data_IF_511275414650
#
_entry.id   IF_511275414650
#
_cell.length_a   1.000
_cell.length_b   1.000
_cell.length_c   1.000
_cell.angle_alpha   90.00
_cell.angle_beta   90.00
_cell.angle_gamma   90.00
#
_symmetry.space_group_name_H-M   'P 1'
#
loop_
_entity.id
_entity.type
_entity.pdbx_description
1 polymer ?
#
# COMPACT_ATOMS: atom_id res chain seq x y z
N UNK A 1 -17.57 -15.80 -15.86
CA UNK A 1 -17.15 -16.61 -15.03
C UNK A 1 -17.46 -16.06 -13.84
N UNK A 2 -18.02 -17.30 -12.25
CA UNK A 2 -18.66 -16.64 -11.19
C UNK A 2 -17.07 -16.05 -10.79
N UNK A 3 -16.99 -15.27 -9.89
CA UNK A 3 -15.96 -14.56 -9.26
C UNK A 3 -16.12 -15.54 -7.90
N UNK A 4 -15.18 -16.37 -7.28
CA UNK A 4 -15.25 -16.97 -5.91
C UNK A 4 -15.55 -15.65 -5.20
N UNK A 5 -16.02 -16.48 -3.71
CA UNK A 5 -16.93 -15.77 -2.75
C UNK A 5 -15.62 -14.85 -1.73
N UNK A 6 -14.22 -15.13 -1.74
CA UNK A 6 -13.28 -14.71 -0.96
C UNK A 6 -13.20 -13.24 -2.06
N UNK A 7 -14.01 -13.22 -3.16
CA UNK A 7 -12.72 -11.66 -3.69
C UNK A 7 -11.93 -11.20 -3.49
N UNK A 8 -10.77 -12.23 -3.38
CA UNK A 8 -9.20 -11.79 -3.47
C UNK A 8 -8.83 -11.63 -4.77
N UNK A 9 -7.98 -10.87 -4.66
CA UNK A 9 -6.47 -10.56 -5.81
C UNK A 9 -5.90 -11.47 -5.44
N UNK A 10 -5.37 -12.72 -5.24
CA UNK A 10 -4.18 -13.52 -4.50
C UNK A 10 -2.51 -12.61 -4.95
N UNK A 11 -1.77 -12.79 -3.95
CA UNK A 11 -0.60 -12.02 -4.57
C UNK A 11 -0.29 -13.25 -5.74
N UNK A 12 -0.30 -13.92 -5.43
CA UNK A 12 0.33 -14.80 -6.74
C UNK A 12 -0.53 -13.80 -8.13
N UNK A 13 -1.61 -13.55 -8.35
CA UNK A 13 -1.47 -12.93 -9.45
C UNK A 13 -1.39 -11.88 -9.48
N UNK A 14 -1.36 -10.85 -8.54
CA UNK A 14 -0.89 -9.67 -8.79
C UNK A 14 0.58 -9.06 -9.60
N UNK A 15 1.74 -10.64 -8.75
CA UNK A 15 2.49 -10.92 -9.22
C UNK A 15 2.92 -11.36 -10.61
N UNK A 16 1.86 -12.21 -10.93
CA UNK A 16 1.71 -13.01 -12.61
C UNK A 16 1.58 -11.58 -13.33
N UNK A 17 0.91 -10.58 -12.83
CA UNK A 17 0.26 -9.47 -13.67
C UNK A 17 1.69 -8.49 -13.81
N UNK A 18 2.49 -8.39 -13.07
CA UNK A 18 3.38 -7.34 -12.90
C UNK A 18 4.85 -7.98 -13.47
N UNK A 19 5.06 -9.63 -13.69
CA UNK A 19 6.03 -10.18 -14.68
C UNK A 19 5.84 -10.30 -15.68
N UNK A 20 4.22 -10.09 -16.18
CA UNK A 20 4.40 -10.41 -17.77
C UNK A 20 4.46 -8.92 -17.89
N UNK A 21 4.01 -7.44 -17.69
CA UNK A 21 4.34 -6.45 -17.96
C UNK A 21 6.36 -6.37 -17.99
N UNK A 22 6.60 -7.03 -17.10
CA UNK A 22 8.28 -6.86 -16.96
C UNK A 22 8.86 -7.30 -18.31
N UNK A 23 8.06 -8.48 -18.79
CA UNK A 23 8.70 -9.06 -19.70
C UNK A 23 9.21 -8.61 -21.14
N UNK A 24 7.91 -7.37 -21.25
CA UNK A 24 8.02 -6.76 -22.59
C UNK A 24 8.83 -5.20 -22.64
N UNK A 25 8.74 -4.74 -20.97
CA UNK A 25 9.28 -3.34 -21.34
C UNK A 25 10.37 -3.04 -19.86
N UNK A 26 11.09 -3.15 -19.50
CA UNK A 26 11.28 -3.51 -18.29
C UNK A 26 11.60 -1.72 -17.52
N UNK A 27 11.74 -0.78 -18.45
CA UNK A 27 11.61 0.76 -17.89
C UNK A 27 10.34 1.23 -17.65
N UNK A 28 9.30 0.89 -18.94
CA UNK A 28 7.92 1.18 -18.09
C UNK A 28 7.55 0.28 -17.29
N UNK A 29 7.87 -0.97 -16.60
CA UNK A 29 7.22 -1.88 -15.78
C UNK A 29 7.32 -1.04 -14.33
N UNK A 30 8.60 -0.04 -14.34
CA UNK A 30 9.13 0.02 -12.74
C UNK A 30 8.03 1.29 -12.98
N UNK A 31 7.69 2.70 -13.90
CA UNK A 31 6.91 3.50 -13.73
C UNK A 31 5.89 2.77 -13.51
N UNK A 32 5.04 1.77 -14.26
CA UNK A 32 3.82 1.30 -13.90
C UNK A 32 3.62 0.77 -12.55
N UNK A 33 4.49 0.08 -12.03
CA UNK A 33 4.73 -0.36 -10.49
C UNK A 33 4.59 1.07 -9.41
N UNK A 34 5.57 1.39 -9.51
CA UNK A 34 5.71 2.71 -8.68
C UNK A 34 3.89 3.64 -8.83
N UNK A 35 3.41 4.00 -10.25
CA UNK A 35 2.60 5.03 -10.27
C UNK A 35 1.05 4.15 -9.55
N UNK A 36 1.40 2.68 -9.49
CA UNK A 36 0.00 2.30 -9.20
C UNK A 36 0.48 1.57 -7.78
N UNK A 37 1.36 1.65 -7.11
CA UNK A 37 1.44 1.65 -5.67
C UNK A 37 0.70 2.96 -5.25
N UNK A 38 1.70 4.27 -5.80
CA UNK A 38 1.68 5.45 -5.12
C UNK A 38 0.15 6.02 -5.14
N UNK A 39 -0.60 5.62 -5.92
CA UNK A 39 -2.43 5.74 -6.49
C UNK A 39 -2.69 4.98 -5.78
N UNK A 40 -2.40 3.80 -5.53
CA UNK A 40 -3.28 2.96 -4.34
C UNK A 40 -2.85 3.25 -2.66
N UNK A 41 -1.68 3.95 -2.51
CA UNK A 41 -1.85 4.67 -1.27
C UNK A 41 -2.81 6.13 -0.65
N UNK A 42 -2.57 6.29 -1.93
CA UNK A 42 -3.48 8.03 -1.91
C UNK A 42 -4.82 7.70 -1.71
N UNK A 43 -5.28 6.43 -2.28
CA UNK A 43 -7.10 5.82 -2.04
C UNK A 43 -7.70 5.84 -0.41
N UNK A 44 -6.16 5.23 -0.10
CA UNK A 44 -6.76 4.76 1.48
C UNK A 44 -6.36 5.87 2.20
N UNK A 45 -5.48 6.70 1.71
CA UNK A 45 -5.41 8.12 2.81
C UNK A 45 -6.04 8.93 3.38
N UNK A 46 -7.38 8.88 3.17
CA UNK A 46 -8.41 9.65 3.91
C UNK A 46 -8.86 8.34 4.77
N UNK A 47 -8.65 7.50 5.16
CA UNK A 47 -8.82 6.15 5.97
C UNK A 47 -8.24 6.49 7.20
N UNK A 48 -6.66 6.62 6.80
CA UNK A 48 -6.10 6.70 8.06
C UNK A 48 -6.04 7.98 9.00
N UNK A 49 -6.45 9.42 7.76
CA UNK A 49 -6.62 10.38 8.39
C UNK A 49 -8.17 10.44 9.67
N UNK A 50 -9.02 9.83 8.98
CA UNK A 50 -10.26 9.54 9.69
C UNK A 50 -10.27 8.86 11.04
N UNK A 51 -8.63 7.95 10.86
CA UNK A 51 -9.04 7.11 12.04
C UNK A 51 -8.18 7.77 12.70
N UNK A 52 -7.10 8.36 12.91
CA UNK A 52 -6.23 9.20 13.42
C UNK A 52 -7.32 10.41 13.84
N UNK A 53 -8.10 11.08 13.25
CA UNK A 53 -8.48 12.12 14.28
C UNK A 53 -9.60 11.31 14.82
N UNK A 54 -10.91 10.42 14.92
CA UNK A 54 -11.42 9.44 15.77
C UNK A 54 -10.62 8.93 16.99
N UNK A 55 -9.04 8.98 16.31
CA UNK A 55 -8.59 8.57 18.01
C UNK A 55 -8.35 9.71 18.92
N UNK A 56 -7.46 11.01 18.01
CA UNK A 56 -7.22 11.99 19.12
C UNK A 56 -8.57 12.60 19.56
N UNK A 57 -9.75 12.35 19.11
CA UNK A 57 -11.24 12.95 19.92
C UNK A 57 -11.12 11.88 21.38
N UNK A 58 -10.71 11.01 20.95
CA UNK A 58 -10.86 10.18 22.39
C UNK A 58 -9.28 9.79 23.26
N UNK A 59 -8.51 10.02 22.79
CA UNK A 59 -7.36 10.08 23.34
C UNK A 59 -6.60 12.09 23.48
N UNK A 60 -7.69 12.63 24.21
CA UNK A 60 -7.20 14.33 23.94
C UNK A 60 -5.84 14.92 24.83
N UNK A 61 -5.33 13.55 25.67
CA UNK A 61 -4.06 13.64 26.41
C UNK A 61 -2.93 13.26 25.50
N UNK A 62 -3.19 12.84 24.31
CA UNK A 62 -2.18 11.97 23.24
C UNK A 62 -1.79 13.07 21.92
N UNK A 63 -2.67 14.16 22.08
CA UNK A 63 -2.82 14.84 21.10
C UNK A 63 -1.14 15.94 20.53
N UNK A 64 -0.50 16.04 21.61
CA UNK A 64 1.34 16.52 21.05
C UNK A 64 1.99 15.33 20.56
N UNK A 65 1.45 14.11 20.51
CA UNK A 65 2.44 13.20 19.77
C UNK A 65 1.38 12.52 18.86
N UNK A 66 0.89 12.43 18.33
CA UNK A 66 -0.33 11.61 17.44
C UNK A 66 -0.43 12.85 16.58
N UNK A 67 -0.70 14.38 16.56
CA UNK A 67 -1.02 15.14 15.44
C UNK A 67 -0.01 15.35 14.44
N UNK A 68 1.31 15.49 14.96
CA UNK A 68 2.26 14.88 13.72
C UNK A 68 2.34 13.98 12.62
N UNK A 69 1.56 13.41 13.44
CA UNK A 69 1.43 11.75 12.33
C UNK A 69 0.40 12.02 11.00
N UNK A 70 -0.44 12.95 11.22
CA UNK A 70 -1.53 12.91 10.17
C UNK A 70 -1.00 13.77 8.99
N UNK A 71 0.74 14.15 8.60
CA UNK A 71 0.98 14.46 7.50
C UNK A 71 1.97 13.72 6.93
N UNK A 72 2.47 12.53 7.92
CA UNK A 72 3.52 11.55 7.60
C UNK A 72 3.44 10.61 6.17
N UNK A 73 1.92 10.50 6.26
CA UNK A 73 1.88 9.72 4.76
C UNK A 73 1.70 10.38 3.46
N UNK A 74 1.30 11.67 3.85
CA UNK A 74 1.46 13.07 2.66
C UNK A 74 2.61 13.09 2.61
N UNK A 75 3.60 13.41 3.02
CA UNK A 75 5.07 13.85 3.05
C UNK A 75 5.65 12.41 2.52
N UNK A 76 5.66 11.85 3.15
CA UNK A 76 6.06 9.72 2.57
C UNK A 76 5.83 9.93 0.94
N UNK A 77 4.15 10.43 0.37
CA UNK A 77 3.94 9.75 -0.48
C UNK A 77 4.68 10.80 -1.76
N UNK A 78 4.51 12.09 -0.87
CA UNK A 78 5.24 13.34 -1.74
C UNK A 78 6.66 12.94 -2.53
N UNK A 79 7.17 12.43 -1.10
CA UNK A 79 8.86 12.37 -1.23
C UNK A 79 8.91 11.19 -2.37
N UNK A 80 8.28 10.37 -2.43
CA UNK A 80 7.93 8.89 -3.19
C UNK A 80 7.81 9.22 -4.65
N UNK A 81 7.05 10.09 -4.73
CA UNK A 81 6.24 10.74 -6.32
C UNK A 81 8.15 11.28 -6.94
N UNK A 82 8.62 12.22 -6.11
CA UNK A 82 9.57 13.00 -6.04
C UNK A 82 10.86 11.93 -6.39
N UNK A 83 11.22 10.84 -5.85
CA UNK A 83 12.45 10.06 -6.07
C UNK A 83 11.95 8.85 -6.84
N UNK A 84 10.67 8.49 -7.51
CA UNK A 84 10.55 7.94 -8.96
C UNK A 84 11.19 8.11 -9.94
N UNK A 85 11.43 9.39 -10.03
CA UNK A 85 12.03 10.28 -10.94
C UNK A 85 13.34 10.40 -10.67
N UNK A 86 13.90 11.07 -9.65
CA UNK A 86 15.38 10.81 -9.69
C UNK A 86 16.44 9.71 -9.37
N UNK A 87 16.02 8.52 -9.04
CA UNK A 87 16.41 7.21 -9.53
C UNK A 87 17.44 7.31 -8.12
N UNK A 88 17.26 8.10 -6.63
CA UNK A 88 18.31 8.31 -5.65
C UNK A 88 17.61 7.88 -4.59
N UNK A 89 17.99 6.45 -4.13
CA UNK A 89 17.13 5.41 -2.91
C UNK A 89 18.01 6.70 -1.83
N UNK A 90 17.11 7.30 -0.75
CA UNK A 90 17.86 7.43 0.15
C UNK A 90 17.23 6.53 1.55
N UNK A 91 17.88 5.48 2.03
CA UNK A 91 17.63 4.52 2.46
C UNK A 91 17.28 4.74 4.25
N UNK A 92 18.47 6.14 4.41
CA UNK A 92 18.59 6.48 5.36
C UNK A 92 17.12 7.54 5.81
N UNK A 93 16.07 8.15 4.66
CA UNK A 93 15.17 8.65 4.93
C UNK A 93 13.88 7.31 5.34
N UNK A 94 13.88 6.51 4.29
CA UNK A 94 12.92 5.56 4.59
C UNK A 94 13.22 4.62 6.01
N UNK A 95 14.27 4.62 6.75
CA UNK A 95 14.29 4.30 8.10
C UNK A 95 13.84 4.92 8.58
N UNK A 96 13.87 5.97 8.78
CA UNK A 96 13.74 7.37 9.46
C UNK A 96 12.19 7.00 9.55
N UNK A 97 11.69 7.02 8.18
CA UNK A 97 9.90 6.75 7.96
C UNK A 97 9.31 5.41 8.69
N UNK A 98 10.10 4.39 8.82
CA UNK A 98 10.02 3.67 9.78
C UNK A 98 9.57 3.41 10.81
N UNK A 99 10.37 4.05 11.50
CA UNK A 99 10.09 4.21 12.93
C UNK A 99 8.80 5.04 13.42
N UNK A 100 8.65 6.51 12.53
CA UNK A 100 7.26 7.19 12.59
C UNK A 100 5.84 6.04 12.59
N UNK A 101 6.17 4.98 11.37
CA UNK A 101 5.10 3.81 11.53
C UNK A 101 4.90 3.28 12.74
N UNK A 102 5.83 2.53 13.29
CA UNK A 102 5.46 2.04 14.66
C UNK A 102 5.17 2.73 15.73
N UNK A 103 5.37 4.34 15.69
CA UNK A 103 4.60 4.72 16.69
C UNK A 103 3.19 4.86 15.55
N UNK A 104 2.90 4.44 15.04
CA UNK A 104 1.42 4.76 14.12
C UNK A 104 1.12 3.16 14.90
N UNK A 105 1.87 2.53 15.06
CA UNK A 105 0.67 1.52 15.66
C UNK A 105 -0.05 1.59 16.99
N UNK A 106 0.01 2.69 17.30
CA UNK A 106 -1.16 3.15 18.40
C UNK A 106 -2.22 3.49 17.38
N UNK A 107 -2.27 3.85 16.35
CA UNK A 107 -3.75 4.09 15.79
C UNK A 107 -4.14 2.98 15.53
N UNK A 108 -5.53 2.70 15.42
CA UNK A 108 -6.53 2.28 15.11
C UNK A 108 -6.28 1.24 13.62
N UNK A 109 -6.84 -0.23 13.68
CA UNK A 109 -6.49 -0.89 12.44
C UNK A 109 -6.57 -0.66 10.93
N UNK A 110 -7.03 0.12 10.77
CA UNK A 110 -7.67 0.71 9.54
C UNK A 110 -6.65 1.89 9.21
N UNK A 111 -6.26 2.46 10.15
CA UNK A 111 -4.78 3.49 10.03
C UNK A 111 -3.52 3.01 9.65
N UNK A 112 -3.54 2.22 10.92
CA UNK A 112 -2.14 0.99 10.90
C UNK A 112 -1.78 0.37 9.34
N UNK A 113 -3.21 -0.04 8.65
CA UNK A 113 -2.87 -0.83 7.32
C UNK A 113 -2.99 0.13 6.09
N UNK A 114 -3.66 1.79 6.21
CA UNK A 114 -3.30 2.71 5.73
C UNK A 114 -1.90 3.24 5.15
N UNK A 115 -1.71 3.93 6.53
CA UNK A 115 0.50 3.88 6.86
C UNK A 115 0.97 3.05 6.60
N UNK A 116 0.91 1.30 6.32
CA UNK A 116 1.18 0.25 5.71
C UNK A 116 1.45 0.05 4.22
N UNK A 117 0.40 1.03 3.41
CA UNK A 117 0.11 0.50 1.88
C UNK A 117 1.27 2.25 1.42
N UNK A 118 1.16 3.13 2.42
CA UNK A 118 2.04 4.45 1.88
C UNK A 118 3.54 3.97 2.04
N UNK A 119 3.48 3.21 3.27
CA UNK A 119 4.97 2.72 3.36
C UNK A 119 5.36 1.93 2.37
N UNK A 120 4.99 0.92 1.95
CA UNK A 120 5.04 -0.23 1.04
C UNK A 120 4.83 0.66 -0.17
N UNK A 121 4.28 1.87 -0.51
CA UNK A 121 4.18 2.20 -2.23
C UNK A 121 5.59 2.56 -2.15
N UNK A 122 6.21 3.41 -1.36
CA UNK A 122 7.95 3.58 -1.38
C UNK A 122 8.75 3.11 -1.71
N UNK A 123 8.85 1.62 -1.12
CA UNK A 123 9.67 0.66 -1.61
C UNK A 123 9.19 -0.13 -2.70
N UNK A 124 8.01 0.17 -3.00
CA UNK A 124 7.58 -0.49 -4.50
C UNK A 124 8.03 0.72 -5.54
N UNK A 125 7.90 1.74 -5.45
CA UNK A 125 8.28 2.81 -6.37
C UNK A 125 9.76 2.68 -6.43
N UNK A 126 10.37 2.44 -5.34
CA UNK A 126 12.14 2.41 -5.60
C UNK A 126 12.67 1.53 -6.28
N UNK A 127 11.55 0.36 -6.43
CA UNK A 127 12.27 -0.85 -7.18
C UNK A 127 13.10 -1.63 -6.16
N UNK A 128 13.47 -1.24 -4.81
CA UNK A 128 13.68 -2.44 -4.33
C UNK A 128 13.28 -2.98 -3.08
N UNK A 129 12.01 -3.79 -4.17
CA UNK A 129 11.39 -4.91 -4.30
C UNK A 129 11.79 -6.09 -3.94
N UNK A 130 12.83 -6.44 -4.01
CA UNK A 130 13.74 -7.56 -3.99
C UNK A 130 13.46 -8.54 -2.35
N UNK A 131 13.62 -7.01 -1.51
CA UNK A 131 13.54 -8.04 -0.25
C UNK A 131 12.19 -8.34 0.34
N UNK A 132 10.94 -8.38 -0.26
CA UNK A 132 9.73 -8.45 0.34
C UNK A 132 9.43 -10.58 0.11
N UNK A 133 9.68 -10.49 -1.26
CA UNK A 133 10.54 -12.14 -1.53
C UNK A 133 11.08 -12.71 -1.28
N UNK A 134 12.22 -12.24 -1.04
CA UNK A 134 13.35 -13.78 -0.75
C UNK A 134 13.05 -13.95 0.66
N UNK A 135 12.69 -13.71 1.72
CA UNK A 135 12.70 -13.89 3.31
C UNK A 135 11.03 -14.37 3.71
N UNK A 136 10.11 -14.21 3.07
CA UNK A 136 8.85 -14.36 3.69
C UNK A 136 7.66 -15.86 3.04
N UNK A 137 8.23 -15.87 2.13
CA UNK A 137 7.33 -17.22 1.44
C UNK A 137 7.88 -18.35 1.11
N UNK A 138 7.52 -19.30 1.88
CA UNK A 138 7.45 -20.67 1.21
C UNK A 138 6.86 -21.12 0.09
N UNK A 139 7.03 -21.64 -0.74
CA UNK A 139 6.61 -21.06 -1.83
C UNK A 139 5.40 -22.78 -2.03
N UNK A 140 4.91 -23.13 -0.78
CA UNK A 140 4.12 -24.28 -1.17
C UNK A 140 2.58 -23.94 0.11
N UNK A 141 2.78 -22.60 0.23
CA UNK A 141 1.39 -22.14 1.48
C UNK A 141 0.28 -21.54 0.12
N UNK A 142 -0.89 -21.79 0.11
CA UNK A 142 -1.83 -20.89 -0.35
C UNK A 142 -2.38 -20.07 0.92
N UNK A 143 -1.44 -19.13 1.20
CA UNK A 143 -2.31 -18.08 2.16
C UNK A 143 -3.52 -16.78 1.73
N UNK A 144 -4.38 -16.35 2.51
CA UNK A 144 -4.72 -15.45 2.00
C UNK A 144 -4.63 -14.41 2.03
N UNK A 145 -5.31 -13.35 1.31
CA UNK A 145 -4.80 -11.53 2.02
C UNK A 145 -4.64 -11.03 3.29
N UNK A 146 -5.78 -11.57 3.60
CA UNK A 146 -6.19 -11.57 5.92
C UNK A 146 -4.76 -11.98 6.33
N UNK A 147 -4.05 -13.50 5.54
CA UNK A 147 -3.07 -14.07 6.39
C UNK A 147 -1.61 -13.30 6.02
N UNK A 148 -1.67 -13.12 4.65
CA UNK A 148 -0.60 -12.09 4.37
C UNK A 148 -0.59 -10.61 5.37
N UNK A 149 -1.97 -9.80 5.20
CA UNK A 149 -2.11 -8.58 5.97
C UNK A 149 -1.83 -9.13 7.64
N UNK A 150 -2.16 -10.07 8.62
CA UNK A 150 -1.53 -10.18 9.63
C UNK A 150 0.17 -10.27 9.49
N UNK A 151 0.79 -10.48 8.91
CA UNK A 151 2.33 -10.93 8.79
C UNK A 151 3.11 -9.64 8.28
N UNK A 152 2.43 -8.39 7.87
CA UNK A 152 3.12 -7.36 7.53
C UNK A 152 3.33 -7.45 6.25
N UNK A 153 3.92 -9.05 5.94
CA UNK A 153 4.22 -9.15 4.53
C UNK A 153 3.46 -9.40 3.24
N UNK A 154 2.94 -8.47 2.86
CA UNK A 154 1.65 -8.16 1.99
C UNK A 154 2.26 -7.17 0.66
N UNK A 155 2.12 -6.46 -0.35
CA UNK A 155 2.21 -5.30 -1.14
C UNK A 155 1.29 -4.40 -0.33
N UNK A 156 1.73 -3.36 -1.40
CA UNK A 156 0.86 -2.02 -1.46
C UNK A 156 -0.65 -2.17 -1.29
N UNK A 157 -0.96 -2.99 -2.60
CA UNK A 157 -2.47 -3.13 -2.63
C UNK A 157 -3.41 -3.75 -1.49
N UNK A 158 -2.35 -5.29 -0.90
CA UNK A 158 -2.92 -5.74 -0.05
C UNK A 158 -3.29 -5.35 1.14
N UNK A 159 -1.99 -4.00 1.40
CA UNK A 159 -2.30 -3.37 2.91
C UNK A 159 -3.80 -2.23 2.64
N UNK A 160 -3.23 -1.58 1.50
CA UNK A 160 -4.96 -1.00 1.09
C UNK A 160 -5.81 -1.42 1.09
N UNK A 161 -5.97 -2.77 0.65
CA UNK A 161 -7.48 -3.67 0.53
C UNK A 161 -7.45 -4.11 2.26
N UNK A 162 -7.02 -4.20 2.83
CA UNK A 162 -6.73 -4.39 4.39
C UNK A 162 -7.80 -2.99 4.72
N UNK A 163 -6.93 -1.97 4.52
CA UNK A 163 -7.34 -0.39 5.05
C UNK A 163 -8.69 -0.21 5.27
N UNK A 164 -8.60 -0.44 3.58
CA UNK A 164 -10.49 -0.66 3.11
C UNK A 164 -11.30 -1.28 3.85
N UNK A 165 -11.23 -2.15 4.13
CA UNK A 165 -11.81 -3.44 4.32
C UNK A 165 -12.15 -3.57 5.71
N UNK A 166 -10.80 -3.31 6.88
CA UNK A 166 -10.85 -3.10 8.48
C UNK A 166 -11.77 -2.46 9.04
N UNK A 167 -12.62 -3.05 10.13
CA UNK A 167 -12.82 -2.57 11.22
C UNK A 167 -11.95 -1.60 11.53
N UNK A 168 -13.09 -0.30 12.22
CA UNK A 168 -11.53 1.16 12.44
C UNK A 168 -10.99 0.41 14.11
N UNK A 169 -12.18 -0.41 15.05
CA UNK A 169 -11.96 -0.71 16.66
C UNK A 169 -11.31 -2.19 16.74
N UNK A 170 -11.92 -2.92 15.78
CA UNK A 170 -11.74 -4.40 15.64
C UNK A 170 -11.48 -4.90 14.11
N UNK A 171 -10.31 -6.37 14.92
CA UNK A 171 -9.62 -6.96 13.76
C UNK A 171 -10.25 -7.67 12.92
N UNK A 172 -11.87 -7.14 11.90
CA UNK A 172 -12.76 -7.50 11.21
C UNK A 172 -12.45 -6.72 10.31
N UNK A 173 -12.60 -7.87 9.21
CA UNK A 173 -12.99 -7.47 7.71
C UNK A 173 -14.41 -7.48 7.07
N UNK A 174 -14.55 -6.67 5.95
CA UNK A 174 -15.94 -6.59 5.41
C UNK A 174 -15.32 -7.14 4.63
N UNK A 175 -15.92 -8.35 3.73
CA UNK A 175 -15.82 -8.87 2.66
C UNK A 175 -16.46 -7.82 1.58
N UNK A 176 -17.61 -7.03 1.44
CA UNK A 176 -17.84 -6.20 0.11
C UNK A 176 -16.98 -5.53 0.28
N UNK A 177 -16.79 -4.18 1.43
CA UNK A 177 -15.58 -3.20 1.50
C UNK A 177 -14.11 -3.79 0.73
N UNK A 178 -13.95 -5.41 1.12
CA UNK A 178 -12.69 -5.77 -0.08
C UNK A 178 -13.02 -6.10 -1.42
N UNK A 179 -14.16 -6.44 -1.49
CA UNK A 179 -14.31 -6.50 -3.17
C UNK A 179 -14.54 -5.29 -4.19
N UNK A 180 -15.63 -4.10 -3.20
CA UNK A 180 -15.56 -3.19 -3.52
C UNK A 180 -13.67 -2.24 -3.67
N UNK A 181 -13.28 -2.86 -2.98
CA UNK A 181 -11.41 -1.67 -3.61
C UNK A 181 -11.26 -2.68 -4.31
N UNK A 182 -11.01 -4.19 -4.08
CA UNK A 182 -10.30 -4.61 -6.12
C UNK A 182 -11.00 -4.76 -6.97
N UNK A 183 -12.29 -4.42 -7.23
CA UNK A 183 -12.91 -3.56 -7.94
C UNK A 183 -12.50 -2.38 -8.82
N UNK A 184 -12.57 -1.29 -7.75
CA UNK A 184 -11.39 -0.42 -7.91
C UNK A 184 -10.38 -0.10 -8.18
N UNK A 185 -9.62 -1.26 -7.93
CA UNK A 185 -7.97 -1.30 -8.04
C UNK A 185 -7.83 -2.03 -9.68
N UNK A 186 -8.71 -2.63 -10.05
CA UNK A 186 -8.26 -2.65 -11.33
C UNK A 186 -9.19 -2.19 -12.75
N UNK A 187 -10.52 -2.10 -12.30
CA UNK A 187 -11.20 -1.29 -13.04
C UNK A 187 -10.68 0.50 -13.15
N UNK A 188 -9.54 1.09 -12.38
CA UNK A 188 -9.84 2.31 -12.11
C UNK A 188 -8.43 2.32 -11.86
N UNK A 189 -7.52 2.19 -10.93
CA UNK A 189 -5.90 2.32 -10.24
C UNK A 189 -5.21 1.89 -11.29
N UNK A 190 -5.53 0.27 -11.99
CA UNK A 190 -4.58 -0.01 -12.65
C UNK A 190 -4.19 0.77 -14.01
N UNK A 191 -5.48 1.16 -14.78
CA UNK A 191 -5.68 1.62 -16.21
C UNK A 191 -4.68 3.36 -15.72
N UNK A 192 -5.54 3.81 -14.76
CA UNK A 192 -4.51 5.10 -14.93
C UNK A 192 -3.05 4.60 -14.08
N UNK A 193 -2.47 4.04 -13.88
CA UNK A 193 -0.91 3.73 -13.39
C UNK A 193 -0.44 3.80 -15.01
N UNK A 194 -1.63 3.20 -16.21
CA UNK A 194 -0.43 2.76 -17.05
C UNK A 194 -0.21 4.00 -17.98
N UNK A 195 -1.48 4.83 -18.11
CA UNK A 195 -1.48 6.30 -18.78
C UNK A 195 -0.10 7.10 -18.26
N UNK A 196 -0.26 7.16 -16.66
CA UNK A 196 0.73 7.94 -16.42
C UNK A 196 2.23 7.02 -16.58
N UNK A 197 2.34 5.66 -16.48
CA UNK A 197 3.44 5.09 -16.87
C UNK A 197 3.92 5.85 -18.22
N UNK A 198 2.82 5.64 -19.22
CA UNK A 198 2.93 5.93 -20.70
C UNK A 198 3.67 7.27 -20.85
N UNK A 199 3.52 8.46 -19.81
CA UNK A 199 4.11 9.92 -19.89
C UNK A 199 5.25 9.80 -19.25
N UNK A 200 5.48 8.93 -18.38
CA UNK A 200 6.64 8.86 -17.90
C UNK A 200 7.80 8.74 -18.30
N UNK A 201 7.18 7.05 -19.34
CA UNK A 201 8.50 6.61 -20.14
C UNK A 201 8.54 7.35 -21.34
N UNK A 202 7.59 8.17 -21.89
CA UNK A 202 8.02 9.48 -22.76
C UNK A 202 8.53 10.79 -22.49
N UNK A 203 9.23 10.80 -21.64
CA UNK A 203 9.78 12.35 -20.91
C UNK A 203 11.18 11.93 -20.81
#
# INVERSE_FOLDING_TARGET
MRRHPAHQSSIHLRRRLYDAIQQDWKPFSVYLRARLAINTAWHVLPIFRNSLEAQLEIEADFEEDFRPLLSVPEDLLAFTESQVFNQQSNATEIEGLQRKIYQAVLVRFSGLYAMLAAYKASYEATCEYEFIEKYFFPSNQTLQDVDYGRAILSDTAASAAMAAACHPIRYEFNPARLLAFWEWWHNEALPMAWEMANQDAEG
#
